data_IF_158270410390
#
_entry.id   IF_158270410390
#
_cell.length_a   1.000
_cell.length_b   1.000
_cell.length_c   1.000
_cell.angle_alpha   90.00
_cell.angle_beta   90.00
_cell.angle_gamma   90.00
#
_symmetry.space_group_name_H-M   'P 1'
#
loop_
_entity.id
_entity.type
_entity.pdbx_description
1 polymer ?
#
# COMPACT_ATOMS: atom_id res chain seq x y z
N UNK A 1 4.29 -6.30 12.01
CA UNK A 1 3.64 -7.21 12.06
C UNK A 1 2.22 -6.44 10.70
N UNK A 2 1.61 -8.13 10.48
CA UNK A 2 0.17 -7.02 9.50
C UNK A 2 -0.64 -8.21 10.40
N UNK A 3 -2.30 -8.35 10.37
CA UNK A 3 -3.29 -8.96 10.80
C UNK A 3 -4.31 -9.27 9.90
N UNK A 4 -4.43 -10.77 9.93
CA UNK A 4 -5.64 -10.57 8.97
C UNK A 4 -6.66 -11.03 9.85
N UNK A 5 -8.10 -10.47 9.85
CA UNK A 5 -9.13 -10.59 10.98
C UNK A 5 -10.26 -11.69 10.09
N UNK A 6 -10.56 -12.25 9.87
CA UNK A 6 -11.84 -13.60 10.18
C UNK A 6 -13.05 -13.47 10.52
N UNK A 7 -13.95 -13.29 10.30
CA UNK A 7 -15.34 -13.55 11.02
C UNK A 7 -15.75 -14.70 10.74
N UNK A 8 -16.61 -15.47 11.76
CA UNK A 8 -16.58 -16.96 11.12
C UNK A 8 -17.81 -17.31 12.83
N UNK A 9 -18.36 -18.93 11.84
CA UNK A 9 -19.57 -19.03 12.58
C UNK A 9 -19.49 -20.44 13.25
N UNK A 10 -17.79 -21.25 13.17
CA UNK A 10 -17.97 -22.20 13.09
C UNK A 10 -16.57 -22.70 14.27
N UNK A 11 -16.69 -22.79 15.42
CA UNK A 11 -15.33 -23.32 16.32
C UNK A 11 -14.83 -24.34 15.97
N UNK A 12 -15.56 -25.43 15.34
CA UNK A 12 -14.73 -27.14 14.86
C UNK A 12 -14.01 -26.75 13.81
N UNK A 13 -14.58 -26.10 12.74
CA UNK A 13 -14.08 -25.52 11.35
C UNK A 13 -12.10 -24.88 12.05
N UNK A 14 -12.18 -23.74 12.67
CA UNK A 14 -11.91 -23.24 13.18
C UNK A 14 -10.26 -23.42 13.59
N UNK A 15 -10.83 -24.38 14.51
CA UNK A 15 -9.96 -25.35 15.41
C UNK A 15 -8.88 -26.17 14.68
N UNK A 16 -10.11 -27.08 14.01
CA UNK A 16 -9.18 -27.94 13.34
C UNK A 16 -8.88 -27.05 11.78
N UNK A 17 -9.11 -26.53 11.56
CA UNK A 17 -8.04 -25.38 10.73
C UNK A 17 -6.43 -25.11 10.99
N UNK A 18 -6.77 -24.83 12.29
CA UNK A 18 -5.39 -24.18 13.16
C UNK A 18 -4.29 -25.58 13.56
N UNK A 19 -5.04 -27.14 14.67
CA UNK A 19 -4.54 -28.00 14.59
C UNK A 19 -4.29 -28.96 13.82
N UNK A 20 -5.02 -28.98 12.61
CA UNK A 20 -5.01 -30.21 11.79
C UNK A 20 -3.73 -30.04 11.02
N UNK A 21 -2.31 -29.49 11.00
CA UNK A 21 -0.95 -29.79 10.15
C UNK A 21 -0.31 -30.81 9.89
N UNK A 22 0.03 -31.46 8.93
CA UNK A 22 1.28 -32.25 8.45
C UNK A 22 2.78 -31.70 9.56
N UNK A 23 3.33 -32.79 10.10
CA UNK A 23 4.88 -32.58 10.51
C UNK A 23 4.76 -31.76 11.51
N UNK A 24 4.19 -31.69 12.43
CA UNK A 24 4.14 -30.85 13.78
C UNK A 24 4.12 -29.45 13.42
N UNK A 25 3.94 -29.15 12.28
CA UNK A 25 3.51 -27.67 11.43
C UNK A 25 2.66 -27.08 12.13
N UNK A 26 2.14 -26.82 13.17
CA UNK A 26 0.98 -26.45 14.34
C UNK A 26 1.46 -26.39 15.97
N UNK A 27 1.86 -25.49 16.47
CA UNK A 27 2.51 -25.50 17.28
C UNK A 27 1.39 -24.45 18.35
N UNK A 28 0.33 -25.37 19.23
CA UNK A 28 -0.37 -24.32 20.85
C UNK A 28 0.62 -23.20 21.46
N UNK A 29 0.61 -22.33 21.66
CA UNK A 29 1.35 -21.68 22.59
C UNK A 29 1.04 -21.50 23.35
N UNK A 30 -0.14 -21.38 23.79
CA UNK A 30 -1.65 -20.61 24.50
C UNK A 30 -2.77 -20.88 24.75
N UNK A 31 -3.26 -21.15 25.77
CA UNK A 31 -5.29 -20.90 26.04
C UNK A 31 -5.62 -20.63 26.45
N UNK A 32 -6.61 -19.76 26.37
CA UNK A 32 -6.87 -18.83 27.87
C UNK A 32 -8.99 -19.38 27.58
N UNK A 33 -9.17 -19.76 28.76
CA UNK A 33 -10.31 -20.47 29.13
C UNK A 33 -11.03 -21.74 28.61
N UNK A 34 -10.31 -22.53 27.81
CA UNK A 34 -10.21 -23.36 27.29
C UNK A 34 -8.74 -24.63 27.33
N UNK A 35 -9.34 -25.91 26.96
CA UNK A 35 -8.74 -27.03 27.12
C UNK A 35 -7.91 -26.40 26.31
N UNK A 36 -6.84 -27.35 26.31
CA UNK A 36 -6.33 -27.53 25.04
C UNK A 36 -5.29 -28.48 24.70
N UNK A 37 -6.04 -29.77 24.72
CA UNK A 37 -5.31 -31.30 24.13
C UNK A 37 -6.00 -31.29 22.84
N UNK A 38 -7.09 -31.77 22.62
CA UNK A 38 -8.15 -32.18 21.66
C UNK A 38 -8.92 -31.20 20.80
N UNK A 39 -8.74 -31.26 19.52
CA UNK A 39 -9.42 -30.11 18.88
C UNK A 39 -10.90 -30.02 19.29
N UNK A 40 -11.56 -31.26 19.27
CA UNK A 40 -12.80 -31.34 19.58
C UNK A 40 -13.16 -30.81 21.07
N UNK A 41 -12.03 -31.16 22.18
CA UNK A 41 -12.68 -30.33 23.68
C UNK A 41 -12.43 -28.99 23.24
N UNK A 42 -11.07 -28.62 22.44
CA UNK A 42 -11.59 -26.83 22.57
C UNK A 42 -12.40 -26.25 22.07
N UNK A 43 -12.78 -26.86 20.29
CA UNK A 43 -14.11 -26.40 19.77
C UNK A 43 -15.41 -25.90 20.77
N UNK A 44 -15.64 -27.40 21.94
CA UNK A 44 -16.56 -27.88 22.83
C UNK A 44 -16.64 -26.30 23.76
N UNK A 45 -15.63 -26.04 24.30
CA UNK A 45 -15.08 -25.45 25.33
C UNK A 45 -15.81 -23.76 24.43
N UNK A 46 -15.41 -23.50 23.12
CA UNK A 46 -15.78 -22.21 22.84
C UNK A 46 -17.01 -22.28 21.94
N UNK A 47 -17.64 -23.27 21.75
CA UNK A 47 -18.81 -23.57 21.46
C UNK A 47 -19.78 -23.16 22.75
N UNK A 48 -19.49 -23.74 23.61
CA UNK A 48 -20.25 -23.55 25.36
C UNK A 48 -20.24 -22.16 26.09
N UNK A 49 -19.46 -21.52 25.45
CA UNK A 49 -19.22 -20.01 25.87
C UNK A 49 -20.12 -19.35 25.24
N UNK A 50 -20.21 -19.09 23.59
CA UNK A 50 -20.91 -19.23 22.56
C UNK A 50 -22.31 -19.34 22.73
N UNK A 51 -22.60 -20.55 23.41
CA UNK A 51 -23.99 -20.48 23.88
C UNK A 51 -24.81 -19.31 24.72
N UNK A 52 -24.09 -18.65 25.37
CA UNK A 52 -24.60 -17.42 26.32
C UNK A 52 -25.15 -16.42 25.16
N UNK A 53 -25.17 -16.66 24.35
CA UNK A 53 -25.34 -15.80 23.19
C UNK A 53 -25.98 -16.22 22.11
N UNK A 54 -27.01 -17.39 21.54
CA UNK A 54 -27.60 -17.85 20.20
C UNK A 54 -27.74 -16.92 19.51
N UNK A 55 -28.22 -15.80 19.76
CA UNK A 55 -28.36 -14.87 18.60
C UNK A 55 -27.52 -14.55 17.28
N UNK A 56 -26.20 -14.09 18.18
CA UNK A 56 -25.09 -14.06 17.33
C UNK A 56 -24.32 -15.15 16.56
N UNK A 57 -24.87 -14.84 15.50
CA UNK A 57 -24.26 -15.71 14.12
C UNK A 57 -22.91 -15.86 14.07
N UNK A 58 -22.10 -14.47 14.43
CA UNK A 58 -20.68 -14.65 14.01
C UNK A 58 -20.39 -14.86 15.20
N UNK A 59 -19.85 -15.96 16.17
CA UNK A 59 -19.23 -15.60 17.26
C UNK A 59 -17.70 -15.94 17.57
N UNK A 60 -17.21 -16.39 16.29
CA UNK A 60 -15.63 -16.24 15.95
C UNK A 60 -15.12 -15.45 15.56
N UNK A 61 -13.96 -15.09 15.95
CA UNK A 61 -13.08 -14.30 15.47
C UNK A 61 -11.94 -14.79 15.44
N UNK A 62 -11.38 -14.75 14.05
CA UNK A 62 -10.35 -15.98 13.63
C UNK A 62 -9.09 -15.01 12.68
N UNK A 63 -8.13 -14.35 14.15
CA UNK A 63 -7.10 -13.59 13.47
C UNK A 63 -5.77 -14.18 13.28
N UNK A 64 -4.97 -13.72 12.36
CA UNK A 64 -4.02 -14.15 11.98
C UNK A 64 -2.57 -13.21 11.80
N UNK A 65 -1.55 -13.09 12.89
CA UNK A 65 -1.00 -12.57 13.04
C UNK A 65 0.67 -12.76 11.97
N UNK A 66 0.79 -12.00 10.82
CA UNK A 66 2.14 -12.25 10.17
C UNK A 66 3.38 -10.95 10.54
N UNK A 67 4.91 -11.63 10.51
CA UNK A 67 5.66 -11.14 10.75
C UNK A 67 6.58 -11.16 9.84
N UNK A 68 7.31 -9.76 9.80
CA UNK A 68 8.79 -10.59 8.49
C UNK A 68 9.68 -11.79 8.49
N UNK A 69 9.86 -12.06 7.62
CA UNK A 69 10.63 -13.10 7.51
C UNK A 69 12.08 -12.72 8.56
N UNK A 70 12.38 -11.29 8.35
CA UNK A 70 13.76 -10.70 8.91
C UNK A 70 13.86 -11.03 10.38
N UNK A 71 12.31 -10.71 11.30
CA UNK A 71 12.43 -10.73 12.56
C UNK A 71 12.75 -12.40 13.20
N UNK A 72 12.65 -13.66 12.24
CA UNK A 72 12.38 -14.47 12.51
C UNK A 72 13.40 -15.05 13.49
N UNK A 73 14.55 -14.27 13.47
CA UNK A 73 15.24 -15.03 14.99
C UNK A 73 14.94 -14.65 16.35
N UNK A 74 14.31 -13.83 16.21
CA UNK A 74 13.97 -12.30 17.61
C UNK A 74 12.35 -13.20 18.17
N UNK A 75 11.86 -13.83 17.47
CA UNK A 75 10.25 -14.43 17.43
C UNK A 75 11.04 -15.45 17.81
N UNK A 76 10.92 -15.50 19.32
CA UNK A 76 10.46 -16.76 19.92
C UNK A 76 8.88 -17.15 20.61
N UNK A 77 8.75 -18.39 21.00
CA UNK A 77 7.48 -18.33 20.99
C UNK A 77 6.86 -17.61 22.29
N UNK A 78 7.48 -17.44 23.02
CA UNK A 78 6.97 -16.52 24.56
C UNK A 78 7.01 -15.17 23.93
N UNK A 79 7.98 -14.33 22.74
CA UNK A 79 7.81 -13.52 22.44
C UNK A 79 6.07 -13.32 21.82
N UNK A 80 5.92 -14.04 20.82
CA UNK A 80 5.24 -14.22 19.72
C UNK A 80 3.67 -14.26 20.81
N UNK A 81 3.72 -15.26 21.69
CA UNK A 81 2.89 -14.94 22.62
C UNK A 81 2.61 -13.51 23.24
N UNK A 82 3.15 -12.82 23.95
CA UNK A 82 3.66 -11.79 24.63
C UNK A 82 3.35 -10.19 23.35
N UNK A 83 3.30 -10.37 22.48
CA UNK A 83 3.07 -9.45 21.16
C UNK A 83 1.07 -10.06 21.05
N UNK A 84 1.50 -11.44 20.74
CA UNK A 84 -0.49 -11.87 20.57
C UNK A 84 -1.40 -10.93 21.75
N UNK A 85 -0.78 -11.24 22.77
CA UNK A 85 -1.83 -11.31 24.28
C UNK A 85 -1.64 -9.18 24.01
N UNK A 86 -0.54 -8.41 24.33
CA UNK A 86 -1.01 -7.02 23.92
C UNK A 86 -1.80 -6.34 22.91
N UNK A 87 -1.77 -7.68 21.63
CA UNK A 87 -2.68 -7.36 20.27
C UNK A 87 -4.54 -7.68 20.93
N UNK A 88 -4.36 -8.71 21.41
CA UNK A 88 -5.64 -8.75 22.30
C UNK A 88 -6.27 -7.41 23.35
N UNK A 89 -5.38 -7.51 23.73
CA UNK A 89 -5.58 -6.56 25.06
C UNK A 89 -5.78 -4.95 24.46
N UNK A 90 -5.04 -4.97 23.23
CA UNK A 90 -5.81 -3.49 22.95
C UNK A 90 -7.18 -2.91 21.40
N UNK A 91 -7.00 -4.67 21.48
CA UNK A 91 -8.65 -4.73 20.52
C UNK A 91 -9.31 -4.88 21.45
N UNK A 92 -9.20 -5.32 22.19
CA UNK A 92 -10.84 -5.44 23.48
C UNK A 92 -11.41 -6.81 23.67
N UNK A 93 -9.92 -8.15 23.70
CA UNK A 93 -10.65 -9.28 23.24
C UNK A 93 -9.89 -9.61 25.07
N UNK A 94 -9.22 -9.45 25.71
CA UNK A 94 -8.62 -9.67 26.75
C UNK A 94 -9.32 -10.65 27.50
N UNK A 95 -10.91 -10.36 27.53
CA UNK A 95 -11.85 -11.10 28.89
C UNK A 95 -12.72 -12.03 28.11
N UNK A 96 -12.08 -13.03 27.70
CA UNK A 96 -12.51 -13.84 26.69
C UNK A 96 -11.78 -15.04 26.30
N UNK A 97 -12.82 -16.22 25.62
CA UNK A 97 -11.46 -17.10 25.60
C UNK A 97 -11.11 -17.47 24.34
N UNK A 98 -9.71 -17.32 24.33
CA UNK A 98 -8.21 -17.63 23.47
C UNK A 98 -7.66 -18.73 23.11
N UNK A 99 -7.01 -18.93 22.17
CA UNK A 99 -6.18 -19.87 21.84
C UNK A 99 -5.45 -19.75 20.55
N UNK A 100 -4.08 -19.99 20.99
CA UNK A 100 -2.95 -18.87 20.23
C UNK A 100 -1.88 -20.58 19.33
N UNK A 101 -2.06 -19.92 18.15
CA UNK A 101 -1.32 -21.08 17.85
C UNK A 101 -0.34 -20.85 16.34
N UNK A 102 1.01 -21.23 17.18
CA UNK A 102 2.05 -20.52 15.69
C UNK A 102 1.92 -21.66 14.61
N UNK A 103 1.96 -21.24 13.38
CA UNK A 103 2.50 -22.06 11.78
C UNK A 103 3.64 -21.93 11.97
N UNK A 104 4.55 -23.31 11.41
CA UNK A 104 5.83 -23.01 10.76
C UNK A 104 5.64 -23.46 9.42
N UNK A 105 4.44 -23.60 8.61
CA UNK A 105 4.24 -23.83 7.55
C UNK A 105 4.37 -22.85 5.96
N UNK A 106 4.89 -21.93 6.23
CA UNK A 106 5.19 -20.61 5.17
C UNK A 106 6.72 -19.86 5.88
N UNK A 107 7.78 -19.32 5.24
CA UNK A 107 8.45 -18.56 5.40
C UNK A 107 8.72 -17.39 6.26
N UNK A 108 7.22 -17.03 6.28
CA UNK A 108 7.37 -15.81 7.49
C UNK A 108 6.64 -16.49 8.46
N UNK A 109 7.23 -16.05 9.72
CA UNK A 109 6.56 -16.62 10.97
C UNK A 109 5.00 -15.85 11.24
N UNK A 110 3.98 -16.55 11.61
CA UNK A 110 2.77 -15.93 11.68
C UNK A 110 2.10 -17.27 12.99
N UNK A 111 1.36 -16.38 13.55
CA UNK A 111 -0.15 -16.89 14.59
C UNK A 111 -1.28 -17.05 14.13
N UNK A 112 -2.12 -18.34 14.55
CA UNK A 112 -3.20 -18.34 14.40
C UNK A 112 -4.12 -18.45 15.51
N UNK A 113 -4.80 -17.15 16.12
CA UNK A 113 -5.43 -16.73 16.88
C UNK A 113 -7.34 -17.04 16.71
N UNK A 114 -7.75 -17.75 17.72
CA UNK A 114 -8.84 -18.78 17.75
C UNK A 114 -9.42 -17.46 18.71
N UNK A 115 -10.55 -16.89 18.88
CA UNK A 115 -10.96 -15.72 19.90
C UNK A 115 -12.62 -15.87 19.67
N UNK A 116 -13.22 -16.11 21.23
CA UNK A 116 -14.68 -16.05 20.78
C UNK A 116 -15.07 -14.64 21.26
N UNK A 117 -15.69 -13.89 20.42
CA UNK A 117 -17.02 -12.44 20.73
C UNK A 117 -17.63 -12.77 21.88
N UNK A 118 -17.81 -13.93 22.44
CA UNK A 118 -19.39 -13.96 23.82
C UNK A 118 -17.56 -13.29 24.93
N UNK A 119 -17.62 -12.38 25.46
CA UNK A 119 -17.11 -12.43 26.49
C UNK A 119 -16.99 -12.69 27.46
N UNK A 120 -16.34 -13.19 28.56
CA UNK A 120 -16.58 -13.68 30.20
C UNK A 120 -17.80 -13.63 30.67
N UNK A 121 -18.55 -12.10 30.53
CA UNK A 121 -19.58 -11.51 30.66
C UNK A 121 -20.77 -11.95 30.03
N UNK A 122 -20.85 -12.90 29.38
CA UNK A 122 -21.62 -13.21 28.38
C UNK A 122 -22.09 -12.03 27.49
N UNK A 123 -21.47 -11.02 27.20
CA UNK A 123 -21.93 -9.73 26.22
C UNK A 123 -21.12 -10.06 24.89
N UNK A 124 -21.76 -9.51 23.42
CA UNK A 124 -20.72 -9.51 22.13
C UNK A 124 -20.02 -8.53 22.41
N UNK A 125 -18.55 -8.98 21.79
CA UNK A 125 -17.39 -7.83 21.72
C UNK A 125 -17.95 -7.27 20.55
N UNK A 126 -17.37 -6.30 20.30
CA UNK A 126 -17.77 -5.46 19.03
C UNK A 126 -16.69 -5.72 17.95
N UNK A 127 -17.28 -5.85 16.49
CA UNK A 127 -16.07 -5.93 15.54
C UNK A 127 -15.68 -4.64 14.83
N UNK A 128 -16.49 -3.46 15.58
CA UNK A 128 -16.98 -2.24 14.60
C UNK A 128 -15.30 -1.82 14.14
N UNK A 129 -15.06 -1.18 13.20
CA UNK A 129 -13.77 -1.11 12.44
C UNK A 129 -12.78 -2.01 12.84
N UNK A 130 -12.94 -3.38 13.06
CA UNK A 130 -11.54 -4.45 13.83
C UNK A 130 -10.62 -3.80 12.89
N UNK A 131 -10.60 -3.89 11.43
CA UNK A 131 -9.44 -4.16 10.45
C UNK A 131 -8.73 -2.49 10.63
N UNK A 132 -9.50 -1.68 10.99
CA UNK A 132 -8.56 -0.60 11.37
C UNK A 132 -8.09 -0.08 12.51
N UNK A 133 -9.00 -0.42 13.08
CA UNK A 133 -8.11 -0.66 14.79
C UNK A 133 -6.94 -1.54 14.95
N UNK A 134 -7.24 -2.56 14.29
CA UNK A 134 -6.00 -3.80 14.21
C UNK A 134 -4.86 -3.31 13.31
N UNK A 135 -5.23 -2.80 12.20
CA UNK A 135 -4.12 -1.80 11.51
C UNK A 135 -2.92 -1.17 12.43
N UNK A 136 -3.52 0.09 13.23
CA UNK A 136 -3.54 0.79 14.12
C UNK A 136 -1.99 0.46 14.97
N UNK A 137 -2.80 -0.58 15.95
CA UNK A 137 -2.60 -1.40 16.61
C UNK A 137 -1.19 -2.33 16.49
N UNK A 138 -1.21 -2.96 15.08
CA UNK A 138 -0.06 -3.97 14.49
C UNK A 138 0.58 -2.91 14.31
N UNK A 139 0.51 -1.75 13.59
CA UNK A 139 1.88 -0.53 13.76
C UNK A 139 2.31 -0.14 15.05
N UNK A 140 1.48 0.26 15.69
CA UNK A 140 2.13 0.54 17.25
C UNK A 140 3.22 -0.37 17.73
N UNK A 141 2.30 -2.05 17.80
CA UNK A 141 3.41 -2.47 18.26
C UNK A 141 4.75 -3.12 17.16
N UNK A 142 4.55 -3.08 16.28
CA UNK A 142 5.98 -3.32 14.97
C UNK A 142 6.97 -2.56 15.30
N UNK A 143 6.64 -1.33 15.80
CA UNK A 143 7.41 0.03 16.64
C UNK A 143 7.50 -0.16 17.34
N UNK A 144 7.32 -0.27 18.54
CA UNK A 144 7.63 -0.70 20.00
C UNK A 144 8.83 -1.60 20.24
N UNK A 145 8.20 -2.94 19.59
CA UNK A 145 9.03 -4.38 19.47
C UNK A 145 10.51 -4.11 18.90
N UNK A 146 10.25 -3.18 17.86
CA UNK A 146 11.73 -2.94 17.02
C UNK A 146 11.22 -3.66 15.78
N UNK A 147 10.37 -4.13 15.62
CA UNK A 147 10.18 -5.33 14.39
C UNK A 147 10.22 -4.29 13.38
N UNK A 148 10.46 -5.86 11.64
CA UNK A 148 10.65 -4.66 10.66
C UNK A 148 9.30 -3.93 9.87
N UNK A 149 9.45 -2.90 9.86
CA UNK A 149 8.30 -2.14 8.75
C UNK A 149 8.27 -2.04 7.55
N UNK A 150 7.67 -3.04 6.89
CA UNK A 150 7.60 -2.87 5.40
C UNK A 150 7.53 -1.51 4.57
N UNK A 151 8.89 -1.31 4.15
CA UNK A 151 9.30 -0.03 3.99
C UNK A 151 8.92 -0.11 2.19
N UNK A 152 7.97 0.69 1.56
CA UNK A 152 7.68 1.49 0.15
C UNK A 152 7.16 0.53 -0.39
N UNK A 153 7.27 0.00 -1.63
CA UNK A 153 6.22 -0.63 -3.01
C UNK A 153 7.23 -1.72 -3.69
N UNK A 154 8.43 -1.64 -3.18
CA UNK A 154 9.36 -2.65 -4.09
C UNK A 154 9.32 -4.04 -3.31
N UNK A 155 9.26 -4.03 -2.51
CA UNK A 155 9.35 -5.58 -1.67
C UNK A 155 7.70 -6.80 -1.74
N UNK A 156 6.71 -5.68 -2.54
CA UNK A 156 5.77 -6.63 -2.53
C UNK A 156 5.44 -7.97 -3.12
N UNK A 157 4.65 -8.35 -3.09
CA UNK A 157 4.89 -9.92 -3.30
C UNK A 157 3.66 -9.55 -4.86
N UNK A 158 4.49 -9.07 -6.10
CA UNK A 158 2.94 -9.26 -7.08
C UNK A 158 2.65 -10.47 -7.76
N UNK A 159 2.39 -11.42 -7.46
CA UNK A 159 1.50 -12.34 -7.62
C UNK A 159 0.91 -12.50 -7.07
N UNK A 160 1.09 -12.17 -5.31
CA UNK A 160 -0.04 -12.62 -4.60
C UNK A 160 -1.50 -11.75 -4.57
N UNK A 161 -0.92 -10.09 -5.18
CA UNK A 161 -1.84 -9.17 -5.28
C UNK A 161 -3.62 -9.83 -5.95
N UNK A 162 -4.54 -8.87 -5.63
CA UNK A 162 -5.73 -9.84 -6.28
C UNK A 162 -6.51 -8.10 -6.62
N UNK A 163 -7.93 -8.36 -7.20
CA UNK A 163 -8.44 -6.84 -7.15
C UNK A 163 -7.76 -5.73 -7.29
N UNK A 164 -7.99 -4.66 -6.80
CA UNK A 164 -7.67 -2.92 -6.89
C UNK A 164 -6.86 -2.87 -6.96
N UNK A 165 -5.92 -4.01 -5.41
CA UNK A 165 -4.88 -3.73 -5.37
C UNK A 165 -3.10 -4.14 -6.33
N UNK A 166 -3.83 -5.27 -6.83
CA UNK A 166 -3.43 -5.97 -8.32
C UNK A 166 -3.24 -4.28 -9.21
N UNK A 167 -4.39 -4.15 -9.54
CA UNK A 167 -4.28 -2.13 -10.51
C UNK A 167 -3.47 -2.05 -10.03
N UNK A 168 -3.81 -1.15 -8.89
CA UNK A 168 -3.43 -0.23 -8.02
C UNK A 168 -1.64 -0.01 -8.63
N UNK A 169 -0.78 -1.63 -8.16
CA UNK A 169 0.76 -1.48 -8.97
C UNK A 169 0.56 -1.95 -9.93
N UNK A 170 0.24 -2.50 -10.54
CA UNK A 170 0.50 -2.11 -12.34
C UNK A 170 0.32 -1.04 -12.82
N UNK A 171 -0.33 -0.27 -12.30
CA UNK A 171 -0.23 1.44 -12.61
C UNK A 171 0.76 2.13 -11.79
N UNK A 172 1.12 1.53 -10.53
CA UNK A 172 2.25 2.03 -10.31
C UNK A 172 3.81 1.84 -11.00
N UNK A 173 3.98 0.17 -11.19
CA UNK A 173 4.89 0.09 -11.52
C UNK A 173 5.19 0.79 -13.54
N UNK A 174 3.95 0.90 -14.35
CA UNK A 174 3.92 1.32 -15.25
C UNK A 174 4.16 3.08 -14.93
N UNK A 175 3.68 3.99 -14.05
CA UNK A 175 4.33 5.01 -13.75
C UNK A 175 5.73 4.90 -13.75
N UNK A 176 6.40 4.13 -13.34
CA UNK A 176 7.69 3.97 -12.77
C UNK A 176 8.60 4.01 -14.17
N UNK A 177 8.02 3.10 -14.94
CA UNK A 177 8.69 2.72 -16.64
C UNK A 177 8.57 4.11 -17.07
N UNK A 178 7.62 4.56 -16.97
CA UNK A 178 7.11 5.77 -18.46
C UNK A 178 7.81 6.82 -17.59
N UNK A 179 7.77 7.49 -16.52
CA UNK A 179 7.65 8.71 -15.97
C UNK A 179 9.41 8.99 -16.44
N UNK A 180 10.46 8.16 -16.29
CA UNK A 180 11.83 8.70 -16.24
C UNK A 180 12.18 9.22 -17.83
N UNK A 181 11.64 8.43 -18.53
CA UNK A 181 11.25 9.08 -20.27
C UNK A 181 10.54 10.06 -20.78
N UNK A 182 9.74 10.65 -19.76
CA UNK A 182 8.54 11.44 -20.05
C UNK A 182 9.30 13.13 -19.98
N UNK A 183 9.14 13.68 -21.03
CA UNK A 183 9.72 14.81 -20.93
C UNK A 183 8.73 16.12 -20.56
N UNK A 184 7.40 15.47 -21.21
CA UNK A 184 5.92 16.37 -20.97
C UNK A 184 5.06 15.32 -20.36
N UNK A 185 3.81 15.96 -20.19
CA UNK A 185 2.44 15.43 -20.11
C UNK A 185 1.87 14.85 -21.33
N UNK A 186 2.12 15.20 -22.70
CA UNK A 186 1.72 14.62 -23.56
C UNK A 186 2.39 13.32 -23.71
N UNK A 187 3.70 13.18 -23.53
CA UNK A 187 4.73 11.83 -24.11
C UNK A 187 4.11 10.80 -22.72
N UNK A 188 4.23 11.40 -21.52
CA UNK A 188 3.76 10.62 -20.75
C UNK A 188 2.67 9.62 -20.82
N UNK A 189 1.09 10.41 -21.10
CA UNK A 189 0.06 10.32 -21.19
C UNK A 189 -0.13 9.15 -22.30
N UNK A 190 0.92 9.71 -23.29
CA UNK A 190 0.80 8.35 -24.38
C UNK A 190 1.24 7.15 -24.22
N UNK A 191 2.06 7.25 -22.97
CA UNK A 191 3.27 6.10 -22.73
C UNK A 191 2.09 5.08 -21.89
N UNK A 192 1.65 5.85 -21.03
CA UNK A 192 0.48 5.66 -20.35
C UNK A 192 -0.84 4.26 -20.72
N UNK A 193 -1.06 5.44 -22.15
CA UNK A 193 -2.49 4.77 -22.74
C UNK A 193 -2.07 3.90 -23.25
N UNK A 194 -0.56 3.33 -24.05
CA UNK A 194 -0.26 2.27 -24.74
C UNK A 194 0.19 1.02 -23.67
N UNK A 195 -0.03 1.09 -22.23
CA UNK A 195 0.09 0.39 -21.28
C UNK A 195 -1.55 -0.25 -20.96
N UNK A 196 -2.70 0.67 -21.59
CA UNK A 196 -4.02 0.37 -21.20
C UNK A 196 -4.51 1.44 -20.01
N UNK A 197 -3.57 2.19 -19.52
CA UNK A 197 -3.95 3.44 -18.50
C UNK A 197 -4.28 4.19 -19.09
N UNK A 198 -6.13 5.22 -18.44
CA UNK A 198 -5.92 6.10 -18.98
C UNK A 198 -6.14 7.64 -18.03
N UNK A 199 -5.53 8.47 -18.57
CA UNK A 199 -4.98 9.25 -17.42
C UNK A 199 -6.16 10.56 -17.44
N UNK A 200 -6.94 10.89 -16.38
CA UNK A 200 -7.50 12.27 -16.00
C UNK A 200 -7.03 12.95 -14.51
N UNK A 201 -7.60 14.19 -15.31
CA UNK A 201 -7.13 15.70 -14.19
C UNK A 201 -8.31 15.87 -13.64
N UNK A 202 -8.37 15.82 -12.08
CA UNK A 202 -9.12 16.19 -11.08
C UNK A 202 -9.69 17.60 -11.30
N UNK A 203 -10.84 18.19 -11.78
CA UNK A 203 -10.86 19.35 -11.69
C UNK A 203 -11.71 20.28 -9.96
N UNK A 204 -11.58 21.20 -9.79
CA UNK A 204 -12.35 22.06 -8.66
C UNK A 204 -13.06 23.34 -9.35
N UNK A 205 -13.74 23.18 -9.11
CA UNK A 205 -15.11 24.37 -9.78
C UNK A 205 -14.32 25.23 -11.27
N UNK A 206 -14.68 26.50 -11.55
CA UNK A 206 -13.70 27.18 -12.18
C UNK A 206 -12.40 27.70 -12.39
N UNK A 207 -11.23 26.93 -11.41
CA UNK A 207 -10.18 27.41 -11.12
C UNK A 207 -9.20 27.06 -11.85
N UNK A 208 -8.31 27.16 -12.64
CA UNK A 208 -7.04 27.07 -13.06
C UNK A 208 -5.82 26.08 -12.00
N UNK A 209 -6.13 25.61 -11.29
CA UNK A 209 -5.64 24.73 -10.66
C UNK A 209 -6.13 23.69 -10.46
N UNK A 210 -4.86 22.39 -10.63
CA UNK A 210 -5.08 20.90 -11.02
C UNK A 210 -5.07 20.58 -9.82
N UNK A 211 -6.05 20.19 -8.95
CA UNK A 211 -5.92 19.53 -7.63
C UNK A 211 -5.07 18.07 -7.58
N UNK A 212 -5.23 17.12 -8.83
CA UNK A 212 -4.96 16.10 -8.29
C UNK A 212 -5.14 15.58 -10.13
N UNK A 213 -4.82 14.68 -9.76
CA UNK A 213 -4.19 13.06 -11.35
C UNK A 213 -5.07 12.19 -11.18
N UNK A 214 -5.91 11.31 -11.80
CA UNK A 214 -6.77 9.98 -11.56
C UNK A 214 -5.83 9.53 -12.84
N UNK A 215 -5.97 8.27 -12.18
CA UNK A 215 -5.29 6.66 -13.16
C UNK A 215 -6.38 5.64 -12.82
N UNK A 216 -7.42 5.44 -14.66
CA UNK A 216 -8.01 4.35 -14.85
C UNK A 216 -7.49 3.19 -15.64
N UNK A 217 -7.92 2.16 -15.26
CA UNK A 217 -7.14 0.67 -16.17
C UNK A 217 -8.38 -0.40 -15.42
N UNK A 218 -8.85 -1.03 -16.33
CA UNK A 218 -9.82 -2.09 -16.58
C UNK A 218 -10.66 -1.40 -15.61
N UNK A 219 -11.42 -0.36 -15.68
CA UNK A 219 -12.96 0.12 -15.42
C UNK A 219 -12.65 0.92 -14.10
N UNK A 220 -11.50 0.40 -13.09
CA UNK A 220 -11.34 1.58 -12.12
C UNK A 220 -10.21 2.41 -11.63
N UNK A 221 -10.71 3.45 -11.26
CA UNK A 221 -10.08 4.57 -10.83
C UNK A 221 -9.58 5.14 -9.08
N UNK A 222 -8.24 5.54 -9.73
CA UNK A 222 -7.58 5.45 -8.54
C UNK A 222 -6.66 7.31 -8.52
N UNK A 223 -6.93 7.62 -7.42
CA UNK A 223 -6.36 9.24 -7.16
C UNK A 223 -4.73 8.60 -7.15
N UNK A 224 -3.82 9.63 -8.16
CA UNK A 224 -2.44 9.08 -8.18
C UNK A 224 -1.59 9.63 -6.98
N UNK A 225 -2.25 10.17 -6.29
CA UNK A 225 -1.72 10.23 -4.70
C UNK A 225 -2.24 9.01 -3.77
N UNK A 226 -3.12 8.63 -3.79
CA UNK A 226 -3.43 6.88 -3.40
C UNK A 226 -2.60 5.63 -3.75
N UNK A 227 -2.41 5.90 -5.42
CA UNK A 227 -1.16 4.65 -5.78
C UNK A 227 0.05 5.09 -4.77
N UNK A 228 0.60 6.54 -5.07
CA UNK A 228 1.95 6.69 -4.66
C UNK A 228 2.08 8.17 -4.59
N UNK A 229 2.74 8.83 -2.96
CA UNK A 229 2.57 10.18 -2.55
C UNK A 229 3.21 10.99 -3.78
N UNK A 230 4.83 10.39 -4.59
CA UNK A 230 5.05 10.92 -5.35
C UNK A 230 4.21 10.76 -6.49
N UNK A 231 3.48 10.60 -6.99
CA UNK A 231 2.35 10.39 -7.91
C UNK A 231 1.12 11.18 -8.03
N UNK A 232 1.43 12.33 -7.35
CA UNK A 232 0.28 13.48 -7.43
C UNK A 232 0.92 14.42 -8.44
N UNK A 233 0.00 15.06 -8.68
CA UNK A 233 0.08 15.72 -9.94
C UNK A 233 1.10 16.69 -9.84
N UNK A 234 1.30 17.50 -9.00
CA UNK A 234 2.33 18.16 -8.78
C UNK A 234 3.88 18.07 -8.60
N UNK A 235 3.82 16.48 -8.14
CA UNK A 235 4.99 15.90 -8.10
C UNK A 235 5.39 15.42 -9.55
N UNK A 236 4.57 14.93 -10.29
CA UNK A 236 4.32 14.52 -11.08
C UNK A 236 5.06 15.49 -12.10
N UNK A 237 4.31 17.02 -12.40
CA UNK A 237 4.66 17.94 -13.06
C UNK A 237 6.36 18.19 -13.20
N UNK A 238 6.54 18.04 -11.65
CA UNK A 238 7.78 18.72 -11.01
C UNK A 238 9.02 17.51 -11.86
N UNK A 239 8.88 16.84 -11.58
CA UNK A 239 9.71 15.66 -12.29
C UNK A 239 9.93 15.71 -14.05
N UNK A 240 8.42 16.11 -14.60
CA UNK A 240 8.46 16.06 -15.90
C UNK A 240 9.00 17.66 -16.01
N UNK A 241 9.26 18.37 -15.92
CA UNK A 241 10.49 19.49 -16.02
C UNK A 241 11.26 20.01 -15.80
N UNK A 242 11.44 18.86 -14.80
CA UNK A 242 13.34 18.73 -14.67
C UNK A 242 13.67 17.25 -15.67
N UNK A 243 13.08 16.84 -16.12
CA UNK A 243 13.55 16.00 -17.61
C UNK A 243 13.49 16.55 -18.07
N UNK A 244 12.40 17.22 -18.66
CA UNK A 244 12.78 18.09 -20.12
C UNK A 244 14.11 19.09 -20.14
N UNK A 245 14.26 19.86 -18.75
CA UNK A 245 14.96 20.80 -18.57
C UNK A 245 16.91 20.06 -18.20
N UNK A 246 16.75 18.44 -18.45
CA UNK A 246 18.02 17.90 -18.50
C UNK A 246 18.42 17.35 -19.55
N UNK A 247 17.51 17.06 -20.55
CA UNK A 247 17.63 16.75 -22.04
C UNK A 247 18.01 18.49 -22.47
N UNK A 248 17.42 19.59 -22.44
CA UNK A 248 17.97 20.77 -23.21
C UNK A 248 19.53 20.61 -22.54
N UNK A 249 19.62 20.89 -21.42
CA UNK A 249 21.01 20.87 -21.45
C UNK A 249 21.83 19.76 -22.16
N UNK A 250 21.73 18.36 -21.64
CA UNK A 250 22.63 17.11 -22.54
C UNK A 250 22.68 17.84 -24.00
N UNK A 251 21.25 17.95 -24.57
CA UNK A 251 21.81 18.63 -26.22
C UNK A 251 22.41 19.68 -26.32
N UNK A 252 22.34 21.24 -25.56
CA UNK A 252 23.59 22.40 -25.31
C UNK A 252 25.12 21.39 -25.19
N UNK A 253 25.00 20.95 -24.48
CA UNK A 253 26.70 20.28 -24.35
C UNK A 253 26.38 19.67 -25.64
N UNK A 254 26.01 18.46 -26.28
CA UNK A 254 26.41 17.83 -27.16
C UNK A 254 26.67 19.08 -28.47
N UNK A 255 25.77 19.65 -28.92
CA UNK A 255 26.15 21.08 -29.54
C UNK A 255 27.49 21.93 -29.32
N UNK A 256 27.41 21.70 -28.19
CA UNK A 256 28.82 22.77 -28.24
C UNK A 256 30.02 21.83 -28.41
N UNK A 257 29.94 20.49 -27.88
CA UNK A 257 31.41 19.39 -28.69
C UNK A 257 31.31 19.70 -29.64
N UNK A 258 30.41 19.33 -30.39
CA UNK A 258 30.53 19.45 -31.88
C UNK A 258 30.87 20.45 -32.64
N UNK A 259 30.79 21.58 -32.41
CA UNK A 259 31.04 22.70 -32.80
C UNK A 259 32.47 22.96 -32.55
N UNK A 260 32.91 22.71 -31.48
CA UNK A 260 34.69 22.91 -30.80
C UNK A 260 35.56 22.22 -31.57
N UNK A 261 34.70 21.05 -32.35
CA UNK A 261 35.78 20.52 -33.79
C UNK A 261 35.82 20.89 -34.95
N UNK A 262 34.55 21.78 -35.15
CA UNK A 262 34.33 22.32 -36.75
C UNK A 262 34.63 23.93 -37.16
N UNK A 263 34.80 25.15 -35.74
CA UNK A 263 34.83 26.03 -36.26
C UNK A 263 35.54 27.15 -35.21
N UNK A 264 36.50 27.89 -35.77
CA UNK A 264 37.53 28.46 -34.56
C UNK A 264 36.84 30.23 -34.25
N UNK A 265 35.95 30.21 -35.04
CA UNK A 265 35.85 32.00 -35.74
C UNK A 265 34.60 32.87 -34.92
N UNK A 266 33.42 31.20 -34.65
CA UNK A 266 32.37 31.82 -34.87
C UNK A 266 31.73 32.00 -33.17
N UNK A 267 32.60 31.47 -32.32
CA UNK A 267 32.19 31.08 -30.87
C UNK A 267 32.36 32.72 -29.69
N UNK A 268 33.51 33.83 -30.32
CA UNK A 268 33.69 34.87 -29.48
C UNK A 268 32.46 35.55 -29.36
N UNK A 269 31.48 35.90 -30.35
CA UNK A 269 30.36 36.39 -30.06
C UNK A 269 28.95 36.03 -29.69
N UNK A 270 28.97 34.60 -29.78
CA UNK A 270 27.84 34.05 -29.10
C UNK A 270 28.14 33.83 -28.04
N UNK A 271 29.63 33.59 -26.86
CA UNK A 271 29.99 33.08 -25.83
C UNK A 271 29.55 33.80 -24.90
N UNK A 272 29.62 35.67 -25.46
CA UNK A 272 29.54 36.19 -24.72
C UNK A 272 27.95 37.08 -24.40
N UNK A 273 26.92 36.58 -25.30
CA UNK A 273 25.69 36.68 -25.27
C UNK A 273 24.59 35.31 -24.64
N UNK A 274 25.59 34.89 -24.41
CA UNK A 274 24.63 33.56 -23.57
C UNK A 274 25.00 33.33 -21.87
N UNK A 275 26.26 33.89 -21.50
CA UNK A 275 27.05 34.17 -20.35
C UNK A 275 26.11 35.07 -19.67
N UNK A 276 25.71 36.50 -19.80
CA UNK A 276 25.21 37.32 -19.42
C UNK A 276 23.60 37.03 -19.38
N UNK A 277 23.09 36.26 -20.17
CA UNK A 277 21.54 36.18 -19.54
C UNK A 277 21.72 34.69 -18.69
N UNK A 278 22.53 34.06 -17.85
CA UNK A 278 22.37 33.27 -17.15
C UNK A 278 22.91 33.39 -15.50
N UNK A 279 23.72 34.37 -15.63
CA UNK A 279 24.06 34.85 -14.46
C UNK A 279 23.16 35.36 -12.94
N UNK A 280 21.56 35.14 -13.32
CA UNK A 280 20.84 35.60 -12.06
C UNK A 280 19.52 34.00 -12.23
N UNK A 281 19.23 33.79 -10.15
CA UNK A 281 18.27 32.64 -10.87
C UNK A 281 16.89 33.33 -10.70
N UNK A 282 16.65 33.89 -11.54
CA UNK A 282 15.02 34.43 -11.74
C UNK A 282 13.74 33.27 -12.02
N UNK A 283 13.33 32.82 -10.99
CA UNK A 283 12.09 32.37 -11.66
C UNK A 283 11.21 32.66 -12.40
N UNK A 284 11.30 31.93 -13.50
CA UNK A 284 10.55 32.01 -14.14
C UNK A 284 10.90 30.69 -15.90
N UNK A 285 10.52 29.43 -15.35
CA UNK A 285 10.57 28.75 -15.87
C UNK A 285 9.37 29.02 -17.28
N UNK A 286 9.93 29.56 -18.49
CA UNK A 286 8.84 29.91 -19.49
C UNK A 286 7.80 28.72 -19.88
N UNK A 287 6.54 29.45 -19.36
CA UNK A 287 5.21 28.47 -19.49
C UNK A 287 5.14 28.10 -20.67
N UNK A 288 5.33 26.57 -20.62
CA UNK A 288 4.84 25.97 -22.18
C UNK A 288 3.41 26.05 -22.64
N UNK A 289 3.24 26.70 -22.97
CA UNK A 289 1.68 26.93 -23.62
C UNK A 289 1.12 25.87 -23.86
N UNK A 290 1.91 25.03 -24.77
CA UNK A 290 1.64 24.16 -25.35
C UNK A 290 0.41 22.38 -24.57
N UNK A 291 1.72 22.89 -23.71
CA UNK A 291 1.55 21.65 -22.39
C UNK A 291 -0.08 22.53 -21.61
N UNK A 292 0.36 23.40 -21.20
CA UNK A 292 -1.30 23.85 -20.34
C UNK A 292 -2.60 23.55 -21.42
N UNK A 293 -2.36 23.99 -22.79
CA UNK A 293 -3.36 23.80 -23.25
C UNK A 293 -3.63 22.16 -23.55
N UNK A 294 -2.77 21.45 -23.31
CA UNK A 294 -2.99 19.90 -23.59
C UNK A 294 -3.31 19.58 -22.07
N UNK A 295 -2.86 19.96 -20.76
CA UNK A 295 -3.71 19.64 -20.19
C UNK A 295 -4.90 20.16 -19.86
N UNK A 296 -5.71 21.26 -20.56
CA UNK A 296 -6.95 21.95 -20.19
C UNK A 296 -7.92 21.32 -21.39
N UNK A 297 -6.97 20.53 -22.57
CA UNK A 297 -8.17 19.57 -23.43
C UNK A 297 -8.33 18.33 -22.71
N UNK A 298 -7.22 17.58 -21.85
CA UNK A 298 -7.62 16.55 -20.80
C UNK A 298 -8.60 16.98 -19.88
N UNK A 299 -8.39 17.74 -19.00
CA UNK A 299 -9.42 18.54 -18.36
C UNK A 299 -11.07 18.47 -18.60
N UNK A 300 -11.51 19.02 -20.01
CA UNK A 300 -12.20 19.04 -20.86
C UNK A 300 -13.35 17.65 -21.20
N UNK A 301 -12.27 17.26 -21.37
CA UNK A 301 -12.54 15.57 -22.15
C UNK A 301 -13.16 14.50 -20.78
N UNK A 302 -12.59 15.03 -19.62
CA UNK A 302 -13.19 14.39 -18.40
C UNK A 302 -14.51 15.43 -17.74
N UNK A 303 -14.64 16.28 -18.07
CA UNK A 303 -16.16 17.09 -17.42
C UNK A 303 -17.39 16.55 -18.31
N UNK A 304 -17.03 15.96 -19.82
CA UNK A 304 -17.73 15.88 -20.78
C UNK A 304 -18.81 14.19 -20.80
N UNK A 305 -17.39 13.47 -20.02
CA UNK A 305 -18.24 12.19 -19.65
C UNK A 305 -18.88 12.19 -18.23
N UNK A 306 -18.96 13.16 -17.48
CA UNK A 306 -19.97 13.08 -16.14
C UNK A 306 -21.42 13.47 -16.63
N UNK A 307 -21.84 14.38 -18.00
CA UNK A 307 -22.77 14.65 -18.35
C UNK A 307 -23.86 14.03 -19.07
N UNK A 308 -24.00 12.85 -18.89
CA UNK A 308 -24.54 11.60 -19.99
C UNK A 308 -25.40 10.53 -18.49
#
# INVERSE_FOLDING_TARGET
MIAKIIQGTDFNGVINYMLNRPDDKAKVLAATGVRSTLANDIAHDFNLQASMRPNVQKAVCHTILSFSANDAERLTDAMMVKIADEYLEKMGYADTQSLIVRHSDRQHPHLHICINRIGNDGKTITDRNEKYRSTKICRELTERYGLTIGEGKQKVNRPRLRGEDKLKYEIFDAIKAVLPQSKNWKVFVAGLEQQGITTRFKTKGNTDVIPGIIFVKDGCSFSGSKIDRSYSFARLNETLNQNNQQQQYEQLVLVSKEVSEGSSNFLTELSEAFVESFTLPTSNAGVDVDEIRFQKKLRNRANRKRRI
#
